data_IF_662157892720
#
_entry.id   IF_662157892720
#
_cell.length_a   1.000
_cell.length_b   1.000
_cell.length_c   1.000
_cell.angle_alpha   90.00
_cell.angle_beta   90.00
_cell.angle_gamma   90.00
#
_symmetry.space_group_name_H-M   'P 1'
#
loop_
_entity.id
_entity.type
_entity.pdbx_description
1 polymer ?
#
# COMPACT_ATOMS: atom_id res chain seq x y z
N UNK A 1 25.23 10.36 -17.98
CA UNK A 1 24.37 10.32 -16.77
C UNK A 1 23.79 11.79 -16.59
N UNK A 2 22.31 11.84 -17.01
CA UNK A 2 21.66 12.89 -17.23
C UNK A 2 21.26 13.38 -16.16
N UNK A 3 21.84 14.83 -15.86
CA UNK A 3 21.19 16.12 -15.60
C UNK A 3 20.55 16.38 -14.07
N UNK A 4 21.39 17.12 -13.45
CA UNK A 4 20.68 18.42 -13.22
C UNK A 4 19.80 18.62 -12.28
N UNK A 5 19.98 18.03 -10.95
CA UNK A 5 18.41 18.68 -9.51
C UNK A 5 19.36 20.44 -9.48
N UNK A 6 18.90 21.48 -10.58
CA UNK A 6 18.76 22.46 -10.17
C UNK A 6 16.82 22.56 -9.99
N UNK A 7 17.05 23.41 -9.11
CA UNK A 7 17.07 24.57 -8.59
C UNK A 7 16.57 24.89 -6.98
N UNK A 8 16.90 24.70 -6.07
CA UNK A 8 16.44 25.94 -4.98
C UNK A 8 16.54 27.24 -5.24
N UNK A 9 15.30 27.91 -5.16
CA UNK A 9 15.13 29.47 -5.28
C UNK A 9 14.01 29.80 -4.57
N UNK A 10 14.63 30.85 -4.04
CA UNK A 10 13.29 32.28 -2.59
C UNK A 10 12.91 32.83 -3.38
N UNK A 11 11.90 32.87 -3.09
CA UNK A 11 10.60 33.96 -3.57
C UNK A 11 9.24 33.32 -3.41
N UNK A 12 8.23 33.75 -2.27
CA UNK A 12 7.32 33.36 -2.35
C UNK A 12 6.20 33.04 -3.06
N UNK A 13 6.18 32.00 -4.39
CA UNK A 13 5.90 31.35 -5.36
C UNK A 13 6.35 29.66 -4.78
N UNK A 14 5.44 28.68 -4.43
CA UNK A 14 6.12 27.45 -4.23
C UNK A 14 6.15 26.61 -5.18
N UNK A 15 7.25 25.94 -5.15
CA UNK A 15 7.81 24.97 -6.17
C UNK A 15 6.36 24.47 -6.72
N UNK A 16 6.80 24.51 -8.13
CA UNK A 16 5.16 23.93 -8.74
C UNK A 16 5.41 23.55 -9.83
N UNK A 17 7.21 23.24 -9.86
CA UNK A 17 8.14 21.86 -10.56
C UNK A 17 7.27 20.24 -10.61
N UNK A 18 6.75 19.92 -11.46
CA UNK A 18 5.94 18.79 -11.32
C UNK A 18 7.23 17.11 -11.54
N UNK A 19 7.63 16.65 -10.85
CA UNK A 19 8.51 15.49 -11.51
C UNK A 19 7.81 13.93 -11.43
N UNK A 20 7.83 13.32 -11.97
CA UNK A 20 7.51 12.26 -12.74
C UNK A 20 7.69 11.10 -11.43
N UNK A 21 8.50 11.53 -10.59
CA UNK A 21 8.57 10.07 -9.20
C UNK A 21 7.44 10.86 -8.37
N UNK A 22 7.33 11.92 -8.37
CA UNK A 22 5.62 12.34 -7.55
C UNK A 22 4.60 11.22 -7.69
N UNK A 23 4.43 10.21 -8.63
CA UNK A 23 3.38 9.88 -8.87
C UNK A 23 3.65 7.88 -8.59
N UNK A 24 4.58 7.94 -8.14
CA UNK A 24 4.94 6.98 -7.22
C UNK A 24 4.49 7.03 -5.72
N UNK A 25 5.17 8.24 -5.23
CA UNK A 25 4.74 8.64 -3.74
C UNK A 25 3.51 9.14 -3.85
N UNK A 26 2.35 9.74 -5.04
CA UNK A 26 1.35 9.61 -4.78
C UNK A 26 0.25 8.79 -4.75
N UNK A 27 0.83 7.60 -5.43
CA UNK A 27 0.49 5.83 -5.26
C UNK A 27 -0.08 5.58 -4.16
N UNK A 28 1.46 5.44 -3.44
CA UNK A 28 1.58 5.10 -2.03
C UNK A 28 0.89 5.88 -0.82
N UNK A 29 0.82 7.14 -0.76
CA UNK A 29 0.44 7.87 0.28
C UNK A 29 -1.28 7.34 -0.20
N UNK A 30 -1.39 7.11 -1.29
CA UNK A 30 -3.05 7.53 -1.85
C UNK A 30 -3.61 5.81 -1.40
N UNK A 31 -2.59 5.03 -1.20
CA UNK A 31 -2.87 3.31 -0.58
C UNK A 31 -3.37 3.27 1.16
N UNK A 32 -2.25 4.30 1.44
CA UNK A 32 -2.29 4.75 2.91
C UNK A 32 -4.14 5.02 3.58
N UNK A 33 -4.47 5.41 2.39
CA UNK A 33 -5.77 6.72 3.17
C UNK A 33 -5.63 8.21 2.70
N UNK A 34 -4.40 8.86 2.16
CA UNK A 34 -4.27 10.32 2.33
C UNK A 34 -5.11 10.87 1.63
N UNK A 35 -5.79 11.93 2.36
CA UNK A 35 -6.48 12.62 1.32
C UNK A 35 -5.54 13.74 0.30
N UNK A 36 -6.34 14.50 -0.09
CA UNK A 36 -5.77 15.54 -1.47
C UNK A 36 -5.02 16.46 -0.39
N UNK A 37 -5.65 16.91 0.95
CA UNK A 37 -5.47 17.83 1.52
C UNK A 37 -3.79 17.79 2.75
N UNK A 38 -3.58 15.98 2.71
CA UNK A 38 -1.95 15.47 3.67
C UNK A 38 -1.45 15.49 2.51
N UNK A 39 -2.21 15.19 1.17
CA UNK A 39 -0.77 14.42 0.20
C UNK A 39 -0.29 16.39 -0.49
N UNK A 40 -0.82 17.23 -0.57
CA UNK A 40 -0.51 18.53 -0.38
C UNK A 40 0.54 19.17 0.70
N UNK A 41 0.16 18.94 1.71
CA UNK A 41 0.78 19.00 2.90
C UNK A 41 2.05 18.72 2.95
N UNK A 42 2.04 16.90 2.51
CA UNK A 42 3.57 16.08 2.42
C UNK A 42 4.44 17.47 1.16
N UNK A 43 4.03 17.34 0.07
CA UNK A 43 4.37 18.23 -0.72
C UNK A 43 4.61 19.36 -0.68
N UNK A 44 4.40 20.27 0.27
CA UNK A 44 4.48 21.26 0.42
C UNK A 44 3.78 22.34 -0.55
N UNK A 45 2.93 21.82 -1.22
CA UNK A 45 1.88 22.54 -2.16
C UNK A 45 0.94 22.93 -1.93
N UNK A 46 -0.03 24.17 -2.42
CA UNK A 46 -1.45 24.43 -1.86
C UNK A 46 -2.29 22.84 -3.02
N UNK A 47 -3.35 22.98 -1.95
CA UNK A 47 -4.29 22.22 -2.41
C UNK A 47 -5.10 21.93 -4.08
N UNK A 48 -5.10 23.25 -4.61
CA UNK A 48 -5.32 23.52 -5.60
C UNK A 48 -4.22 23.41 -6.74
N UNK A 49 -2.67 23.03 -6.19
CA UNK A 49 -1.93 22.82 -7.25
C UNK A 49 -1.84 21.26 -7.52
N UNK A 50 -2.50 20.61 -6.41
CA UNK A 50 -2.69 18.80 -6.38
C UNK A 50 -3.73 18.77 -7.55
N UNK A 51 -5.10 18.98 -7.55
CA UNK A 51 -6.00 19.55 -8.77
C UNK A 51 -5.51 19.58 -9.81
N UNK A 52 -4.49 20.67 -10.11
CA UNK A 52 -3.94 21.03 -11.25
C UNK A 52 -3.17 20.47 -12.21
N UNK A 53 -2.34 19.49 -11.03
CA UNK A 53 -1.21 18.40 -11.63
C UNK A 53 -2.18 17.12 -12.55
N UNK A 54 -3.11 16.99 -12.03
CA UNK A 54 -4.22 15.85 -11.81
C UNK A 54 -5.07 16.54 -13.08
N UNK A 55 -5.06 17.28 -13.49
CA UNK A 55 -5.87 17.84 -14.99
C UNK A 55 -4.43 17.89 -15.98
N UNK A 56 -3.51 18.51 -15.60
CA UNK A 56 -2.37 18.57 -16.32
C UNK A 56 -1.63 17.15 -17.00
N UNK A 57 -1.39 16.01 -16.09
CA UNK A 57 -0.36 15.09 -15.78
C UNK A 57 -1.70 14.02 -15.89
N UNK A 58 -1.99 13.01 -16.66
CA UNK A 58 -3.05 11.98 -16.87
C UNK A 58 -1.90 11.09 -15.88
N UNK A 59 -0.85 10.72 -16.10
CA UNK A 59 -0.16 9.81 -15.38
C UNK A 59 -0.21 9.73 -13.76
N UNK A 60 0.25 11.12 -13.08
CA UNK A 60 -0.27 11.68 -11.67
C UNK A 60 -1.75 11.33 -10.76
N UNK A 61 -2.78 12.01 -12.17
CA UNK A 61 -4.14 11.41 -11.83
C UNK A 61 -5.11 9.51 -11.83
N UNK A 62 -4.10 9.50 -12.64
CA UNK A 62 -4.37 7.94 -12.66
C UNK A 62 -4.09 7.44 -11.53
N UNK A 63 -2.62 7.11 -11.61
CA UNK A 63 -1.85 6.82 -9.84
C UNK A 63 -2.66 7.13 -8.76
N UNK A 64 -3.02 8.69 -8.24
CA UNK A 64 -3.73 8.94 -7.52
C UNK A 64 -5.07 8.15 -7.28
N UNK A 65 -5.56 8.05 -8.66
CA UNK A 65 -7.64 7.34 -8.96
C UNK A 65 -6.95 6.11 -8.14
N UNK A 66 -5.99 5.62 -8.74
CA UNK A 66 -5.93 3.74 -8.65
C UNK A 66 -5.39 3.61 -7.21
N UNK A 67 -4.79 4.58 -6.46
CA UNK A 67 -4.23 4.51 -5.02
C UNK A 67 -5.41 4.14 -4.14
N UNK A 68 -6.38 5.37 -4.42
CA UNK A 68 -7.88 5.34 -3.74
C UNK A 68 -8.74 4.05 -4.02
N UNK A 69 -9.20 4.18 -5.04
CA UNK A 69 -9.59 2.47 -5.35
C UNK A 69 -9.07 1.52 -4.98
N UNK A 70 -7.76 1.42 -4.72
CA UNK A 70 -7.23 0.10 -4.08
C UNK A 70 -7.37 0.45 -2.16
N UNK A 71 -7.80 1.63 -2.19
CA UNK A 71 -8.12 1.65 -0.31
C UNK A 71 -9.60 0.84 -0.40
N UNK A 72 -10.06 2.04 -0.87
CA UNK A 72 -11.75 1.81 -1.02
C UNK A 72 -12.02 0.18 -1.37
N UNK A 73 -11.67 -0.54 -2.23
CA UNK A 73 -11.32 -2.15 -2.16
C UNK A 73 -10.82 -2.72 -1.09
N UNK A 74 -10.19 -2.56 -0.55
CA UNK A 74 -9.90 -3.19 0.79
C UNK A 74 -10.83 -2.39 2.19
N UNK A 75 -11.33 -1.74 1.85
CA UNK A 75 -12.56 -1.28 3.18
C UNK A 75 -14.26 -2.62 2.40
N UNK A 76 -14.19 -1.98 1.20
CA UNK A 76 -15.56 -3.16 0.95
C UNK A 76 -15.43 -4.44 1.18
N UNK A 77 -14.03 -5.14 1.11
CA UNK A 77 -13.62 -6.73 1.28
C UNK A 77 -13.49 -7.19 2.75
N UNK A 78 -13.01 -5.89 3.91
CA UNK A 78 -13.31 -5.85 4.93
C UNK A 78 -14.82 -6.00 5.75
N UNK A 79 -15.58 -5.10 5.17
CA UNK A 79 -17.11 -4.82 4.96
C UNK A 79 -17.53 -6.37 4.57
N UNK A 80 -17.39 -6.90 3.46
CA UNK A 80 -17.88 -7.82 3.18
C UNK A 80 -17.60 -9.29 3.99
N UNK A 81 -16.13 -9.52 4.78
CA UNK A 81 -16.03 -10.42 5.54
C UNK A 81 -16.56 -10.01 6.64
N UNK A 82 -16.69 -9.12 7.33
CA UNK A 82 -17.71 -8.87 8.37
C UNK A 82 -19.03 -8.86 8.31
N UNK A 83 -20.26 -8.56 7.33
CA UNK A 83 -21.09 -9.00 6.93
C UNK A 83 -21.71 -10.63 6.28
N UNK A 84 -20.62 -11.21 5.89
CA UNK A 84 -21.24 -12.58 6.29
C UNK A 84 -20.49 -13.68 7.11
N UNK A 85 -19.94 -13.03 8.28
CA UNK A 85 -19.69 -13.46 9.03
C UNK A 85 -18.51 -14.59 8.92
N UNK A 86 -17.57 -14.24 8.11
CA UNK A 86 -16.39 -14.98 8.28
C UNK A 86 -15.42 -14.24 9.82
N UNK A 87 -15.67 -14.96 10.12
CA UNK A 87 -14.62 -14.36 11.59
C UNK A 87 -13.42 -14.63 11.29
N UNK A 88 -12.29 -13.63 10.86
CA UNK A 88 -10.74 -13.75 11.35
C UNK A 88 -10.42 -13.97 12.34
N UNK A 89 -11.45 -14.43 13.68
CA UNK A 89 -11.27 -15.26 14.42
C UNK A 89 -10.27 -16.28 14.33
N UNK A 90 -8.52 -16.17 14.37
CA UNK A 90 -7.78 -17.03 15.16
C UNK A 90 -8.32 -18.58 15.15
N UNK A 91 -7.84 -19.22 13.86
CA UNK A 91 -7.48 -20.52 13.35
C UNK A 91 -6.60 -21.14 12.43
N UNK A 92 -5.75 -20.40 12.63
CA UNK A 92 -4.81 -21.46 11.47
C UNK A 92 -3.07 -21.42 11.27
N UNK A 93 -2.73 -21.18 12.95
CA UNK A 93 -1.73 -21.77 13.13
C UNK A 93 -1.35 -23.02 13.51
N UNK A 94 -2.42 -23.93 13.85
CA UNK A 94 -2.29 -25.10 14.11
C UNK A 94 -3.10 -26.05 13.52
N UNK A 95 -3.55 -26.00 12.26
CA UNK A 95 -4.29 -27.54 11.81
C UNK A 95 -3.40 -27.85 10.48
N UNK A 96 -2.67 -26.92 9.56
CA UNK A 96 -1.75 -27.41 8.50
C UNK A 96 -0.79 -27.64 8.70
N UNK A 97 -0.20 -28.46 9.66
CA UNK A 97 1.09 -28.77 9.97
C UNK A 97 0.57 -30.45 10.14
N UNK A 98 -0.55 -30.52 10.74
CA UNK A 98 -0.72 -32.01 11.54
C UNK A 98 -1.41 -33.23 10.33
N UNK A 99 -1.28 -33.00 9.13
CA UNK A 99 -1.67 -33.74 7.76
C UNK A 99 -0.97 -34.38 7.00
N UNK A 100 0.51 -34.06 7.50
CA UNK A 100 1.46 -33.97 6.44
C UNK A 100 2.93 -34.93 7.21
N UNK A 101 3.27 -34.99 9.30
CA UNK A 101 3.26 -35.48 9.42
C UNK A 101 3.19 -36.33 10.38
N UNK A 102 2.79 -37.73 9.87
CA UNK A 102 2.29 -38.85 10.60
C UNK A 102 2.30 -40.05 9.37
N UNK A 103 3.47 -40.35 8.62
CA UNK A 103 3.61 -41.50 8.07
C UNK A 103 5.15 -41.29 7.70
N UNK A 104 5.97 -41.37 8.64
CA UNK A 104 7.45 -41.00 8.44
C UNK A 104 8.14 -41.87 9.69
N UNK A 105 7.20 -42.00 11.16
CA UNK A 105 8.16 -42.80 12.43
C UNK A 105 7.17 -43.88 12.69
N UNK A 106 7.53 -45.52 11.78
CA UNK A 106 6.94 -46.73 12.03
C UNK A 106 7.71 -47.95 11.94
N UNK A 107 9.03 -47.28 11.10
CA UNK A 107 10.33 -47.87 10.90
C UNK A 107 11.52 -48.03 11.85
N UNK A 108 12.33 -49.05 12.21
CA UNK A 108 13.25 -48.79 13.15
C UNK A 108 12.60 -48.07 14.66
N UNK A 109 12.98 -48.66 15.93
CA UNK A 109 13.58 -50.07 16.19
C UNK A 109 13.17 -50.21 17.73
N UNK A 110 13.22 -51.83 18.32
CA UNK A 110 13.75 -52.23 19.61
C UNK A 110 14.75 -52.02 20.34
N UNK A 111 14.25 -51.67 22.00
CA UNK A 111 15.07 -51.98 22.84
C UNK A 111 16.02 -51.06 23.13
N UNK A 112 15.91 -50.27 24.29
CA UNK A 112 16.04 -50.47 25.74
C UNK A 112 15.35 -50.12 26.81
N UNK A 113 14.92 -50.68 27.83
CA UNK A 113 14.83 -50.48 28.95
C UNK A 113 13.82 -51.57 29.99
N UNK A 114 14.70 -52.65 30.68
CA UNK A 114 14.19 -53.47 31.54
C UNK A 114 13.79 -54.82 30.98
#
# INVERSE_FOLDING_TARGET
MEEEKRNVNAGGRGITVYIPEYEEQAYNYCLLGATNETLAEFFGVCPATIKKWMKKYQGFGESVRRGKLMADMKVAGNLYIRAVGILTSRWLHTELKCRQKNKFFSYYGRNLFE
#
